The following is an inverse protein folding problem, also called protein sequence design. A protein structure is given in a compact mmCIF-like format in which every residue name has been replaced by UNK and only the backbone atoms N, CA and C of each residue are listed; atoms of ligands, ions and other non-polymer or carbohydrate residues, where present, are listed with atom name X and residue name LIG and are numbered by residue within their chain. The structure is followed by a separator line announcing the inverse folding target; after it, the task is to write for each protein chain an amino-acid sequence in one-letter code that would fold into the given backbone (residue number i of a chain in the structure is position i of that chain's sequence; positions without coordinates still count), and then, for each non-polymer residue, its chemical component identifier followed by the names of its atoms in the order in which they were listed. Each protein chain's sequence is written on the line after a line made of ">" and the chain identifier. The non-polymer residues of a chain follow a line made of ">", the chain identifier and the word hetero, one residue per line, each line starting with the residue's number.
data_IF_775742877826
#
_entry.id   IF_775742877826
#
_cell.length_a   1.000
_cell.length_b   1.000
_cell.length_c   1.000
_cell.angle_alpha   90.00
_cell.angle_beta   90.00
_cell.angle_gamma   90.00
#
_symmetry.space_group_name_H-M   'P 1'
#
loop_
_entity.id
_entity.type
_entity.pdbx_description
1 polymer ?
#
# COMPACT_ATOMS: atom_id res chain seq x y z
N UNK A 1 -18.67 -12.14 -5.71
CA UNK A 1 -18.17 -12.06 -6.59
C UNK A 1 -17.38 -13.62 -7.00
N UNK A 2 -18.55 -14.89 -7.00
CA UNK A 2 -18.60 -15.85 -6.58
C UNK A 2 -17.12 -16.32 -7.41
N UNK A 3 -16.79 -16.19 -8.50
CA UNK A 3 -15.48 -16.67 -9.46
C UNK A 3 -14.28 -16.55 -8.85
N UNK A 4 -13.83 -15.13 -8.06
CA UNK A 4 -12.45 -15.06 -6.90
C UNK A 4 -12.69 -15.75 -6.39
N UNK A 5 -13.73 -16.18 -5.35
CA UNK A 5 -13.62 -17.13 -4.08
C UNK A 5 -13.45 -18.41 -4.62
N UNK A 6 -14.03 -18.93 -5.82
CA UNK A 6 -13.63 -20.17 -6.35
C UNK A 6 -11.92 -20.26 -6.95
N UNK A 7 -11.86 -19.31 -7.30
CA UNK A 7 -10.44 -19.11 -7.77
C UNK A 7 -9.64 -19.29 -6.91
N UNK A 8 -9.56 -18.83 -5.69
CA UNK A 8 -8.77 -18.80 -4.34
C UNK A 8 -8.74 -20.02 -4.10
N UNK A 9 -10.04 -20.94 -4.13
CA UNK A 9 -10.49 -22.35 -3.32
C UNK A 9 -9.54 -23.92 -4.00
N UNK A 10 -10.07 -23.06 -5.21
CA UNK A 10 -9.06 -24.17 -6.36
C UNK A 10 -7.75 -23.93 -5.58
N UNK A 11 -7.22 -22.71 -5.97
CA UNK A 11 -5.44 -23.02 -5.42
C UNK A 11 -5.10 -22.98 -4.10
N UNK A 12 -6.00 -23.45 -3.11
CA UNK A 12 -5.94 -23.58 -2.11
C UNK A 12 -6.23 -25.51 -1.90
N UNK A 13 -6.84 -25.90 -2.82
CA UNK A 13 -6.67 -27.18 -2.96
C UNK A 13 -5.49 -27.61 -3.67
N UNK A 14 -4.87 -26.85 -4.42
CA UNK A 14 -3.20 -27.60 -5.19
C UNK A 14 -2.78 -27.13 -3.99
N UNK A 15 -2.35 -26.50 -2.98
CA UNK A 15 -1.22 -25.87 -2.22
C UNK A 15 -1.48 -26.91 -0.96
N UNK A 16 -2.66 -28.09 -1.11
CA UNK A 16 -3.09 -28.92 0.32
C UNK A 16 -3.23 -28.19 1.07
N UNK A 17 -4.01 -27.12 1.32
CA UNK A 17 -4.35 -26.36 2.54
C UNK A 17 -5.80 -27.26 2.81
N UNK A 18 -6.46 -27.90 2.45
CA UNK A 18 -7.69 -28.05 3.24
C UNK A 18 -7.18 -29.60 3.96
N UNK A 19 -5.88 -29.94 3.72
CA UNK A 19 -5.50 -31.25 4.33
C UNK A 19 -4.97 -30.49 6.04
N UNK A 20 -4.39 -29.31 5.91
CA UNK A 20 -3.66 -28.94 7.31
C UNK A 20 -4.87 -27.81 7.98
N UNK A 21 -5.59 -27.38 7.00
CA UNK A 21 -6.68 -26.37 7.92
C UNK A 21 -7.82 -27.05 7.67
N UNK A 22 -8.65 -26.49 8.87
CA UNK A 22 -10.51 -26.85 8.69
C UNK A 22 -11.05 -25.55 8.30
N UNK A 23 -11.55 -25.67 7.27
CA UNK A 23 -12.68 -25.11 6.97
C UNK A 23 -14.00 -24.81 7.60
N UNK A 24 -14.06 -22.97 7.31
CA UNK A 24 -15.60 -22.97 8.12
C UNK A 24 -16.16 -22.09 7.33
N UNK A 25 -17.40 -21.93 6.61
CA UNK A 25 -18.07 -21.02 6.09
C UNK A 25 -19.10 -20.73 5.78
N UNK A 26 -19.92 -19.48 5.42
CA UNK A 26 -21.26 -18.98 5.22
C UNK A 26 -22.25 -19.92 4.47
N UNK A 27 -22.97 -20.51 4.87
CA UNK A 27 -24.43 -21.37 4.41
C UNK A 27 -24.57 -20.26 2.90
N UNK A 28 -24.91 -21.19 1.53
CA UNK A 28 -25.47 -20.56 0.45
C UNK A 28 -24.49 -19.86 -0.28
N UNK A 29 -24.68 -18.70 -0.81
CA UNK A 29 -24.09 -17.73 -1.79
C UNK A 29 -23.32 -17.26 -1.25
N UNK A 30 -23.40 -16.99 0.14
CA UNK A 30 -21.98 -16.81 1.18
C UNK A 30 -20.88 -17.32 1.19
N UNK A 31 -20.76 -18.63 0.47
CA UNK A 31 -19.84 -19.19 0.65
C UNK A 31 -19.71 -20.69 0.45
N UNK A 32 -20.81 -21.47 0.64
CA UNK A 32 -21.19 -23.20 1.09
C UNK A 32 -20.99 -23.15 -0.76
N UNK A 33 -21.76 -22.38 -1.49
CA UNK A 33 -21.95 -22.90 -3.22
C UNK A 33 -20.46 -22.84 -4.00
N UNK A 34 -19.62 -22.11 -3.23
CA UNK A 34 -18.22 -21.47 -3.53
C UNK A 34 -17.51 -22.91 -3.43
N UNK A 35 -17.14 -23.15 -2.21
CA UNK A 35 -16.93 -24.74 -1.40
C UNK A 35 -16.89 -25.96 -2.15
N UNK A 36 -18.26 -26.22 -2.32
CA UNK A 36 -18.97 -27.60 -3.18
C UNK A 36 -18.31 -27.42 -4.51
N UNK A 37 -18.44 -25.76 -5.13
CA UNK A 37 -18.43 -26.08 -6.61
C UNK A 37 -16.06 -26.34 -6.68
N UNK A 38 -15.53 -26.07 -5.50
CA UNK A 38 -14.20 -26.39 -5.83
C UNK A 38 -14.00 -27.84 -5.54
N UNK A 39 -15.19 -28.68 -4.88
CA UNK A 39 -14.91 -29.57 -4.11
C UNK A 39 -14.21 -29.72 -2.97
N UNK A 40 -14.47 -28.88 -2.26
CA UNK A 40 -14.01 -28.71 -0.87
C UNK A 40 -15.02 -29.07 0.63
N UNK A 41 -14.45 -30.13 1.39
CA UNK A 41 -15.53 -29.84 2.87
C UNK A 41 -15.22 -28.77 3.72
N UNK A 42 -16.65 -27.96 4.18
CA UNK A 42 -16.55 -27.12 5.44
C UNK A 42 -17.78 -27.27 6.08
N UNK A 43 -17.29 -26.96 7.56
CA UNK A 43 -18.13 -26.39 8.50
C UNK A 43 -19.07 -25.56 8.27
N UNK A 44 -19.96 -25.56 7.63
CA UNK A 44 -21.37 -24.41 7.65
C UNK A 44 -21.70 -23.85 8.88
N UNK A 45 -21.99 -22.25 9.05
CA UNK A 45 -21.98 -21.67 10.14
C UNK A 45 -23.67 -21.69 10.26
N UNK A 46 -23.95 -21.70 11.50
CA UNK A 46 -25.74 -21.71 11.95
C UNK A 46 -26.10 -19.98 11.65
N UNK A 47 -26.11 -20.16 10.44
CA UNK A 47 -26.82 -18.71 9.81
C UNK A 47 -27.98 -19.29 9.07
N UNK A 48 -28.72 -18.21 8.91
CA UNK A 48 -30.23 -18.14 7.71
C UNK A 48 -29.94 -16.97 6.64
N UNK A 49 -29.61 -16.99 5.35
CA UNK A 49 -29.14 -16.46 4.14
C UNK A 49 -30.27 -16.45 3.61
N UNK A 50 -30.77 -14.92 3.13
CA UNK A 50 -31.41 -14.57 2.07
C UNK A 50 -30.81 -14.79 0.58
N UNK A 51 -32.04 -14.56 -0.80
CA UNK A 51 -31.45 -14.27 -1.79
C UNK A 51 -30.90 -13.60 -1.96
N UNK A 52 -30.72 -12.11 -1.27
CA UNK A 52 -29.65 -11.62 -1.22
C UNK A 52 -28.97 -11.28 0.04
N UNK A 53 -28.05 -10.85 0.01
CA UNK A 53 -26.76 -10.75 0.79
C UNK A 53 -26.99 -9.44 1.37
N UNK A 54 -26.59 -8.68 2.57
CA UNK A 54 -26.36 -7.12 3.40
C UNK A 54 -24.90 -7.16 4.28
N UNK A 55 -24.40 -6.21 4.24
CA UNK A 55 -23.61 -5.79 5.45
C UNK A 55 -23.97 -6.54 7.01
N UNK A 56 -24.75 -6.69 7.41
CA UNK A 56 -25.65 -7.32 8.70
C UNK A 56 -24.93 -8.60 8.20
N UNK A 57 -25.20 -9.18 7.67
CA UNK A 57 -24.96 -10.93 7.42
C UNK A 57 -22.94 -11.37 7.49
N UNK A 58 -22.60 -10.31 6.83
CA UNK A 58 -20.90 -9.50 7.05
C UNK A 58 -20.92 -9.97 8.48
N UNK A 59 -20.95 -9.06 8.87
CA UNK A 59 -21.13 -8.41 10.36
C UNK A 59 -21.16 -9.96 11.35
N UNK A 60 -22.21 -10.32 11.24
CA UNK A 60 -22.99 -11.51 11.44
C UNK A 60 -21.97 -13.35 11.63
N UNK A 61 -21.92 -13.06 10.40
CA UNK A 61 -20.36 -14.38 10.06
C UNK A 61 -19.23 -14.09 10.73
N UNK A 62 -18.89 -12.85 10.45
CA UNK A 62 -17.64 -12.49 11.27
C UNK A 62 -17.71 -12.58 12.43
N UNK A 63 -18.45 -11.94 13.16
CA UNK A 63 -18.53 -12.55 14.95
C UNK A 63 -19.09 -14.17 15.54
N UNK A 64 -19.83 -14.77 14.62
CA UNK A 64 -19.78 -16.12 14.69
C UNK A 64 -18.26 -16.90 14.98
N UNK A 65 -17.90 -16.58 13.35
CA UNK A 65 -15.80 -17.10 13.31
C UNK A 65 -15.29 -16.70 14.44
N UNK A 66 -15.41 -15.54 14.77
CA UNK A 66 -14.20 -15.35 16.01
C UNK A 66 -15.05 -15.62 16.92
N UNK A 67 -16.70 -15.49 17.21
CA UNK A 67 -16.74 -16.91 18.43
C UNK A 67 -16.25 -18.39 17.94
N UNK A 68 -16.15 -18.87 17.23
CA UNK A 68 -16.10 -20.27 17.12
C UNK A 68 -14.39 -20.14 17.48
N UNK A 69 -13.54 -18.92 17.54
CA UNK A 69 -11.86 -19.44 18.27
C UNK A 69 -11.33 -19.45 15.91
N UNK A 70 -12.34 -18.69 15.34
CA UNK A 70 -11.03 -18.55 13.90
C UNK A 70 -9.53 -18.24 14.63
N UNK A 71 -8.50 -18.42 13.32
CA UNK A 71 -7.25 -18.29 13.20
C UNK A 71 -7.03 -17.38 12.55
N UNK A 72 -7.84 -17.15 11.31
CA UNK A 72 -7.31 -16.31 9.95
C UNK A 72 -9.14 -16.47 9.73
N UNK A 73 -9.44 -15.30 9.06
CA UNK A 73 -11.04 -14.70 8.32
C UNK A 73 -10.16 -14.48 7.07
N UNK A 74 -11.36 -14.85 6.12
CA UNK A 74 -11.06 -14.54 4.98
C UNK A 74 -12.23 -14.05 4.35
N UNK A 75 -12.23 -13.12 3.63
CA UNK A 75 -13.64 -12.49 3.14
C UNK A 75 -13.16 -11.83 1.21
N UNK A 76 -14.50 -12.21 0.56
CA UNK A 76 -14.19 -11.61 -0.81
C UNK A 76 -15.07 -10.88 -1.13
N UNK A 77 -14.26 -9.61 -0.79
CA UNK A 77 -15.23 -8.25 -1.34
C UNK A 77 -14.27 -6.99 -2.01
N UNK A 78 -14.93 -5.39 -1.68
CA UNK A 78 -14.37 -4.45 -1.77
C UNK A 78 -13.85 -3.61 -0.31
N UNK A 79 -13.70 -2.22 -0.33
CA UNK A 79 -13.81 -1.71 1.24
C UNK A 79 -15.04 -1.82 1.78
N UNK A 80 -15.75 -1.26 1.30
CA UNK A 80 -17.27 -1.92 1.59
C UNK A 80 -16.90 -2.76 2.90
N UNK A 81 -17.01 -3.77 2.01
CA UNK A 81 -16.55 -4.96 3.25
C UNK A 81 -15.65 -5.20 4.10
N UNK A 82 -14.50 -4.94 3.74
CA UNK A 82 -13.63 -4.24 4.99
C UNK A 82 -13.31 -3.56 6.04
N UNK A 83 -14.38 -2.71 5.60
CA UNK A 83 -15.28 -1.69 6.53
C UNK A 83 -16.13 -2.51 7.30
N UNK A 84 -16.85 -3.36 6.80
CA UNK A 84 -18.04 -4.34 7.87
C UNK A 84 -17.48 -5.06 8.23
N UNK A 85 -16.56 -5.91 8.27
CA UNK A 85 -15.30 -7.10 8.91
C UNK A 85 -14.76 -5.83 9.70
N UNK A 86 -13.89 -4.50 9.63
CA UNK A 86 -13.73 -4.08 10.92
C UNK A 86 -14.13 -3.38 11.90
N UNK A 87 -15.71 -3.30 11.45
CA UNK A 87 -17.11 -2.94 12.20
C UNK A 87 -17.30 -4.21 13.20
N UNK A 88 -17.42 -5.15 12.61
CA UNK A 88 -17.90 -6.50 13.14
C UNK A 88 -16.56 -6.83 14.48
N UNK A 89 -15.24 -6.88 13.93
CA UNK A 89 -14.48 -7.03 15.26
C UNK A 89 -14.30 -6.48 16.30
N UNK A 90 -14.35 -4.71 16.10
CA UNK A 90 -14.42 -3.79 16.90
C UNK A 90 -14.93 -4.51 18.41
N UNK A 91 -15.67 -5.35 18.52
CA UNK A 91 -16.22 -6.10 19.92
C UNK A 91 -15.67 -7.17 20.13
N UNK A 92 -14.70 -7.57 19.37
CA UNK A 92 -14.16 -9.32 19.80
C UNK A 92 -12.91 -9.28 20.09
N UNK A 93 -12.16 -10.46 20.21
CA UNK A 93 -10.66 -10.78 20.02
C UNK A 93 -9.88 -10.08 18.21
N UNK A 94 -8.69 -9.71 18.79
CA UNK A 94 -8.42 -8.77 17.24
C UNK A 94 -7.55 -10.41 16.42
N UNK A 95 -8.53 -10.94 15.82
CA UNK A 95 -8.62 -12.23 14.96
C UNK A 95 -7.75 -11.87 13.23
N UNK A 96 -7.09 -12.28 12.96
CA UNK A 96 -6.37 -11.85 11.85
C UNK A 96 -7.22 -12.35 10.68
N UNK A 97 -7.27 -11.21 9.87
CA UNK A 97 -7.91 -11.19 8.23
C UNK A 97 -7.28 -11.25 6.99
N UNK A 98 -7.69 -11.21 6.30
CA UNK A 98 -7.26 -11.53 4.91
C UNK A 98 -8.26 -10.92 3.96
N UNK A 99 -8.22 -10.04 3.12
CA UNK A 99 -9.12 -9.92 1.75
C UNK A 99 -8.97 -10.28 0.87
N UNK A 100 -9.85 -11.38 0.10
CA UNK A 100 -9.70 -11.23 -1.51
C UNK A 100 -9.94 -10.62 -2.51
N UNK A 101 -9.69 -10.04 -3.19
CA UNK A 101 -9.98 -8.66 -4.10
C UNK A 101 -11.26 -9.38 -5.25
N UNK A 102 -12.54 -8.96 -5.34
CA UNK A 102 -13.34 -9.01 -5.23
C UNK A 102 -13.58 -8.33 -7.38
N UNK A 103 -12.76 -7.08 -7.17
CA UNK A 103 -12.65 -6.15 -8.14
C UNK A 103 -10.80 -5.38 -8.37
N UNK A 104 -11.14 -5.10 -9.09
CA UNK A 104 -9.91 -3.75 -9.62
C UNK A 104 -9.45 -2.50 -8.73
N UNK A 105 -10.75 -1.75 -8.11
CA UNK A 105 -10.53 -0.68 -7.49
C UNK A 105 -10.75 -1.18 -5.76
N UNK A 106 -9.74 -1.02 -5.17
CA UNK A 106 -9.71 -1.59 -3.58
C UNK A 106 -8.47 -0.19 -2.89
N UNK A 107 -8.72 -0.01 -2.06
CA UNK A 107 -8.26 1.55 -1.37
C UNK A 107 -7.10 0.69 -0.42
N UNK A 108 -8.09 -0.60 0.93
CA UNK A 108 -7.23 -0.37 1.99
C UNK A 108 -6.24 -1.45 1.51
N UNK A 109 -5.50 -1.60 2.67
CA UNK A 109 -4.20 -2.56 2.34
C UNK A 109 -4.49 -3.91 2.81
N UNK A 110 -5.62 -4.59 3.13
CA UNK A 110 -5.91 -5.68 3.94
C UNK A 110 -5.97 -6.92 2.80
N UNK A 111 -6.21 -6.36 1.24
CA UNK A 111 -6.53 -7.22 0.16
C UNK A 111 -5.25 -7.82 -0.26
N UNK A 112 -4.82 -9.13 -0.57
CA UNK A 112 -4.11 -9.77 -1.24
C UNK A 112 -4.10 -9.18 -2.74
N UNK A 113 -3.18 -9.37 -3.55
CA UNK A 113 -2.89 -8.86 -5.02
C UNK A 113 -4.19 -9.62 -5.89
N UNK A 114 -4.19 -10.75 -5.64
CA UNK A 114 -5.56 -11.70 -6.51
C UNK A 114 -5.16 -13.02 -5.57
N UNK A 115 -6.60 -13.29 -5.85
CA UNK A 115 -7.01 -14.87 -5.02
C UNK A 115 -5.92 -15.99 -5.10
N UNK A 116 -5.08 -16.29 -6.43
CA UNK A 116 -3.92 -16.75 -6.15
C UNK A 116 -2.92 -16.29 -4.74
N UNK A 117 -2.46 -15.40 -4.88
CA UNK A 117 -1.63 -14.79 -3.66
C UNK A 117 -1.89 -14.84 -2.55
N UNK A 118 -3.37 -14.43 -2.29
CA UNK A 118 -4.15 -14.97 -1.06
C UNK A 118 -4.13 -16.34 -0.29
N UNK A 119 -4.28 -17.18 -1.56
CA UNK A 119 -4.15 -18.72 -1.28
C UNK A 119 -2.33 -18.96 -0.60
N UNK A 120 -1.55 -18.33 -1.26
CA UNK A 120 -0.25 -18.83 -1.40
C UNK A 120 0.05 -18.25 0.69
N UNK A 121 -0.77 -16.55 0.91
CA UNK A 121 -0.47 -15.96 1.83
C UNK A 121 -0.95 -16.87 3.06
N UNK A 122 -2.45 -17.53 2.83
CA UNK A 122 -2.70 -18.77 3.60
C UNK A 122 -2.21 -19.85 4.00
N UNK A 123 -1.05 -19.87 2.60
CA UNK A 123 -0.23 -21.07 2.96
C UNK A 123 1.14 -21.02 3.71
N UNK A 124 1.25 -20.25 3.82
CA UNK A 124 2.87 -19.24 4.55
C UNK A 124 2.13 -18.96 5.98
N UNK A 125 0.99 -18.55 6.34
CA UNK A 125 -0.06 -18.15 7.71
C UNK A 125 0.42 -19.98 8.44
N UNK A 126 -0.18 -20.67 7.80
CA UNK A 126 -0.02 -22.27 8.24
C UNK A 126 1.36 -22.76 8.31
N UNK A 127 2.10 -22.24 8.22
CA UNK A 127 3.57 -22.66 7.40
C UNK A 127 4.26 -21.55 8.86
N UNK A 128 3.69 -21.12 9.52
CA UNK A 128 4.47 -20.09 10.86
C UNK A 128 5.19 -19.06 9.80
N UNK A 129 5.22 -18.45 8.29
CA UNK A 129 6.43 -17.69 7.70
C UNK A 129 5.60 -16.56 7.57
N UNK A 130 4.29 -16.46 7.61
CA UNK A 130 3.68 -14.99 7.44
C UNK A 130 3.24 -14.23 8.78
N UNK A 131 4.21 -13.03 8.59
CA UNK A 131 3.84 -12.36 10.32
C UNK A 131 2.29 -11.55 10.05
N UNK A 132 2.21 -11.26 11.09
CA UNK A 132 0.77 -10.38 11.57
C UNK A 132 1.93 -9.17 11.86
N UNK A 133 0.46 -8.34 10.57
CA UNK A 133 0.59 -6.68 10.38
C UNK A 133 -0.55 -5.98 10.27
N UNK A 134 -0.56 -4.53 10.94
CA UNK A 134 -1.76 -3.74 10.92
C UNK A 134 -2.04 -3.39 9.56
N UNK A 135 -3.15 -3.43 9.01
CA UNK A 135 -3.44 -2.98 7.30
C UNK A 135 -4.28 -1.80 7.60
N UNK A 136 -4.28 -0.19 6.63
CA UNK A 136 -5.31 0.44 6.73
C UNK A 136 -6.27 -0.08 6.57
N UNK A 137 -7.57 0.39 6.54
CA UNK A 137 -8.93 0.38 6.10
C UNK A 137 -9.38 1.60 5.73
N UNK A 138 -9.44 1.59 4.87
CA UNK A 138 -10.10 2.87 3.66
C UNK A 138 -11.52 3.14 3.57
N UNK A 139 -12.20 4.00 3.75
CA UNK A 139 -13.87 4.44 3.59
C UNK A 139 -13.21 5.36 2.01
N UNK A 140 -13.41 4.40 0.86
CA UNK A 140 -13.88 4.91 -0.09
C UNK A 140 -15.36 4.61 -0.29
N UNK A 141 -16.06 5.99 -0.36
CA UNK A 141 -17.34 6.42 -0.50
C UNK A 141 -17.34 6.21 -1.80
N UNK A 142 -18.76 4.75 -2.51
CA UNK A 142 -18.40 4.53 -3.56
C UNK A 142 -19.28 5.74 -4.30
N UNK A 143 -20.35 5.89 -3.32
CA UNK A 143 -21.27 7.36 -4.27
C UNK A 143 -20.92 8.62 -3.97
N UNK A 144 -20.08 8.90 -3.25
CA UNK A 144 -19.43 9.95 -3.54
C UNK A 144 -18.12 10.18 -4.13
N UNK A 145 -17.73 8.74 -5.04
CA UNK A 145 -16.38 8.75 -6.02
C UNK A 145 -17.19 8.94 -7.40
N UNK A 146 -18.84 8.68 -7.34
CA UNK A 146 -19.35 9.39 -8.53
C UNK A 146 -19.98 10.27 -8.89
N UNK A 147 -19.78 11.38 -7.71
CA UNK A 147 -20.23 12.86 -8.16
C UNK A 147 -18.58 13.74 -7.90
N UNK A 148 -17.71 13.34 -8.64
CA UNK A 148 -16.32 13.99 -8.87
C UNK A 148 -16.08 13.90 -7.59
N UNK A 149 -16.50 13.87 -6.34
CA UNK A 149 -15.77 14.05 -4.97
C UNK A 149 -14.60 12.83 -4.44
N UNK A 150 -13.94 13.04 -5.00
CA UNK A 150 -12.72 12.22 -4.07
C UNK A 150 -12.57 12.30 -3.28
N UNK A 151 -13.48 11.66 -2.36
CA UNK A 151 -13.04 11.61 -0.58
C UNK A 151 -12.73 10.33 -0.09
N UNK A 152 -11.44 9.28 -0.03
CA UNK A 152 -11.13 8.74 0.29
C UNK A 152 -10.26 9.09 1.73
N UNK A 153 -11.06 8.43 2.99
CA UNK A 153 -10.33 8.46 4.60
C UNK A 153 -9.60 7.36 5.15
N UNK A 154 -9.01 7.64 5.85
CA UNK A 154 -8.82 6.03 6.81
C UNK A 154 -9.85 6.23 7.59
N UNK A 155 -10.67 4.36 7.69
CA UNK A 155 -11.35 3.79 8.87
C UNK A 155 -10.88 3.56 9.84
N UNK A 156 -9.92 2.72 9.72
CA UNK A 156 -9.39 1.94 10.78
C UNK A 156 -7.66 0.85 10.32
N UNK A 157 -8.13 0.00 11.40
CA UNK A 157 -6.97 -0.94 10.79
C UNK A 157 -7.72 -2.30 11.33
N UNK A 158 -6.78 -3.06 10.52
CA UNK A 158 -6.96 -4.48 10.31
C UNK A 158 -5.91 -5.59 11.03
N UNK A 159 -5.76 -6.48 11.50
CA UNK A 159 -4.90 -7.25 11.58
C UNK A 159 -4.50 -8.29 10.71
N UNK A 160 -3.93 -8.62 9.90
CA UNK A 160 -3.49 -9.38 8.82
C UNK A 160 -2.30 -10.28 8.47
N UNK A 161 -2.11 -11.29 8.25
CA UNK A 161 -1.04 -12.25 7.20
C UNK A 161 -0.36 -11.45 6.01
N UNK A 162 0.43 -11.21 6.07
CA UNK A 162 1.56 -10.76 5.38
C UNK A 162 2.71 -11.79 5.14
N UNK A 163 2.91 -11.41 3.53
CA UNK A 163 3.88 -12.25 2.95
C UNK A 163 4.80 -12.01 1.88
N UNK A 164 6.11 -11.48 2.27
CA UNK A 164 7.15 -11.06 1.34
C UNK A 164 7.14 -12.12 0.29
N UNK A 165 6.72 -12.00 -0.86
CA UNK A 165 7.23 -12.79 -2.41
C UNK A 165 8.02 -14.00 -2.05
N UNK A 166 8.01 -15.52 -2.63
CA UNK A 166 8.91 -16.21 -2.56
C UNK A 166 9.64 -15.72 -3.92
N UNK A 167 10.89 -15.52 -3.84
CA UNK A 167 11.44 -15.66 -5.47
C UNK A 167 12.07 -16.91 -5.41
N UNK A 168 11.45 -18.38 -6.03
CA UNK A 168 12.34 -19.18 -6.50
C UNK A 168 13.41 -19.12 -7.14
N UNK A 169 14.18 -19.47 -7.24
CA UNK A 169 15.92 -19.43 -7.70
C UNK A 169 17.22 -19.05 -7.04
N UNK A 170 18.31 -19.69 -6.98
CA UNK A 170 19.77 -19.91 -6.19
C UNK A 170 19.64 -18.93 -5.50
N UNK A 171 19.88 -19.62 -4.25
CA UNK A 171 21.49 -19.50 -3.25
C UNK A 171 21.48 -17.91 -2.72
N UNK A 172 21.35 -18.04 -1.27
CA UNK A 172 21.33 -16.71 -0.33
C UNK A 172 20.18 -15.75 -0.23
N UNK A 173 19.10 -15.94 -0.09
CA UNK A 173 18.56 -14.60 0.30
C UNK A 173 17.54 -14.85 1.44
N UNK A 174 18.00 -13.83 2.38
CA UNK A 174 17.22 -13.53 3.82
C UNK A 174 15.67 -12.81 3.10
N UNK A 175 14.88 -12.29 4.53
CA UNK A 175 13.61 -12.07 4.14
C UNK A 175 13.38 -10.77 3.86
N UNK A 176 12.65 -10.32 2.56
CA UNK A 176 12.77 -9.33 1.34
C UNK A 176 11.80 -8.32 2.12
N UNK A 177 11.16 -8.45 3.13
CA UNK A 177 10.64 -7.44 4.17
C UNK A 177 10.99 -6.89 5.37
N UNK A 178 11.94 -7.45 5.83
CA UNK A 178 13.05 -6.97 6.74
C UNK A 178 13.78 -6.15 5.38
N UNK A 179 14.21 -6.75 4.61
CA UNK A 179 14.65 -6.07 3.55
C UNK A 179 14.52 -4.45 3.10
N UNK A 180 12.84 -4.96 2.89
CA UNK A 180 12.73 -3.49 2.37
C UNK A 180 12.36 -2.21 3.01
N UNK A 181 12.07 -2.84 4.43
CA UNK A 181 11.79 -1.87 5.04
C UNK A 181 13.32 -1.45 5.55
N UNK A 182 14.57 -2.11 5.68
CA UNK A 182 15.77 -2.07 6.11
C UNK A 182 16.38 -0.72 4.68
N UNK A 183 15.89 -1.41 3.36
CA UNK A 183 15.73 -0.89 2.53
C UNK A 183 15.74 0.63 2.23
N UNK A 184 14.24 0.91 2.42
CA UNK A 184 13.08 2.29 2.50
C UNK A 184 14.52 3.35 3.86
N UNK A 185 14.85 2.31 5.06
CA UNK A 185 15.81 3.14 6.31
C UNK A 185 16.85 3.17 5.72
N UNK A 186 17.76 2.47 4.94
CA UNK A 186 18.56 3.17 4.46
C UNK A 186 19.21 3.90 3.34
N UNK A 187 18.23 3.84 2.02
CA UNK A 187 18.08 5.14 1.33
C UNK A 187 17.86 6.43 2.11
N UNK A 188 16.90 6.09 3.04
CA UNK A 188 16.62 7.60 3.76
C UNK A 188 17.63 7.94 4.69
N UNK A 189 18.67 6.94 5.47
CA UNK A 189 19.78 7.60 6.20
C UNK A 189 20.93 8.16 4.88
N UNK A 190 20.79 7.39 3.63
CA UNK A 190 21.92 8.20 2.81
C UNK A 190 21.40 9.05 2.69
N UNK A 191 19.56 9.65 2.40
CA UNK A 191 19.75 10.93 1.73
C UNK A 191 19.85 11.85 3.23
N UNK A 192 19.41 11.60 4.52
CA UNK A 192 19.74 12.40 5.56
C UNK A 192 21.38 12.41 5.44
N UNK A 193 22.29 12.06 5.16
CA UNK A 193 23.43 12.07 5.65
C UNK A 193 23.97 13.69 4.31
N UNK A 194 23.41 13.45 3.36
CA UNK A 194 23.55 13.91 2.05
C UNK A 194 22.78 15.74 2.22
N UNK A 195 21.68 15.52 3.28
CA UNK A 195 21.17 16.86 3.47
C UNK A 195 22.10 17.95 4.05
N UNK A 196 21.72 19.11 3.50
CA UNK A 196 22.70 20.31 3.64
C UNK A 196 22.01 20.86 4.93
N UNK A 197 22.93 20.91 6.26
CA UNK A 197 22.35 21.75 7.80
C UNK A 197 20.94 22.87 7.67
N UNK A 198 21.23 23.64 6.85
CA UNK A 198 20.77 24.72 6.50
C UNK A 198 19.69 25.12 5.59
N UNK A 199 19.54 24.20 4.58
CA UNK A 199 18.99 24.33 3.84
C UNK A 199 17.17 23.87 4.07
N UNK A 200 16.17 24.08 3.18
CA UNK A 200 15.16 23.84 3.50
C UNK A 200 14.94 22.26 2.04
N UNK A 201 13.84 21.83 2.90
CA UNK A 201 13.55 20.91 1.93
C UNK A 201 12.03 20.69 2.10
N UNK A 202 11.50 20.41 0.42
CA UNK A 202 10.36 20.36 0.43
C UNK A 202 10.22 18.46 0.16
N UNK A 203 9.05 17.79 1.62
CA UNK A 203 9.03 16.58 1.96
C UNK A 203 7.66 15.97 0.68
N UNK A 204 7.91 15.43 -0.58
CA UNK A 204 6.68 14.86 -0.93
C UNK A 204 6.12 13.77 -0.44
N UNK A 205 5.35 13.52 -1.21
CA UNK A 205 4.32 12.28 -0.04
C UNK A 205 5.10 10.93 -0.17
N UNK A 206 4.28 10.08 0.86
CA UNK A 206 4.97 8.53 0.71
C UNK A 206 5.52 8.05 1.98
N UNK A 207 5.37 6.90 2.02
CA UNK A 207 6.10 6.48 3.19
C UNK A 207 7.94 5.89 2.80
N UNK A 208 8.12 6.38 2.05
CA UNK A 208 9.96 6.55 1.37
C UNK A 208 10.28 7.57 2.25
N UNK A 209 9.67 8.59 1.64
CA UNK A 209 9.87 10.30 2.12
C UNK A 209 9.44 10.00 3.80
N UNK A 210 8.20 9.66 4.21
CA UNK A 210 8.31 9.37 5.79
C UNK A 210 9.72 8.52 6.41
N UNK A 211 10.34 8.01 5.87
CA UNK A 211 11.25 7.28 6.19
C UNK A 211 12.65 9.11 6.41
N UNK A 212 12.69 9.14 5.62
CA UNK A 212 13.64 10.33 5.63
C UNK A 212 12.84 11.40 7.05
N UNK A 213 11.76 11.62 7.38
CA UNK A 213 11.35 12.47 8.20
C UNK A 213 11.24 11.86 9.65
N UNK A 214 11.02 10.44 9.47
CA UNK A 214 10.90 9.66 11.00
C UNK A 214 12.72 9.67 11.43
N UNK A 215 13.52 9.47 10.54
CA UNK A 215 15.03 9.38 10.59
C UNK A 215 15.10 11.48 11.47
N UNK A 216 14.82 12.35 10.99
CA UNK A 216 15.20 13.48 11.39
C UNK A 216 14.53 13.86 12.45
N UNK A 217 13.40 13.00 13.09
CA UNK A 217 12.79 13.30 14.53
C UNK A 217 11.49 13.87 14.43
N UNK A 218 10.97 14.23 12.81
CA UNK A 218 9.48 15.07 12.68
C UNK A 218 8.68 14.14 12.38
N UNK A 219 7.51 15.05 12.62
CA UNK A 219 6.34 14.03 12.14
C UNK A 219 5.96 14.66 10.60
N UNK A 220 5.45 13.54 9.83
CA UNK A 220 5.49 13.95 8.06
C UNK A 220 3.68 13.53 7.91
N UNK A 221 3.51 14.66 7.11
CA UNK A 221 1.59 14.42 6.53
C UNK A 221 2.34 13.44 5.29
N UNK A 222 1.86 11.92 5.67
CA UNK A 222 2.31 10.88 4.73
C UNK A 222 1.55 10.66 3.21
N UNK A 223 0.54 11.36 2.96
CA UNK A 223 -0.21 11.97 1.60
C UNK A 223 0.04 13.35 1.10
N UNK A 224 0.85 14.31 2.30
CA UNK A 224 0.73 15.88 1.83
C UNK A 224 2.29 16.06 1.51
N UNK A 225 2.54 17.03 1.17
CA UNK A 225 3.86 17.97 1.09
C UNK A 225 3.99 18.35 2.34
N UNK A 226 5.23 18.45 3.01
CA UNK A 226 5.71 19.26 3.95
C UNK A 226 6.63 19.88 3.70
N UNK A 227 7.26 21.26 5.19
CA UNK A 227 8.50 21.88 4.46
C UNK A 227 8.91 21.51 5.71
N UNK A 228 10.33 21.31 5.63
CA UNK A 228 11.31 21.41 6.38
C UNK A 228 12.65 21.85 6.49
N UNK A 229 12.87 22.55 7.89
CA UNK A 229 13.66 23.24 7.90
C UNK A 229 14.45 23.57 9.40
N UNK A 230 15.91 23.22 9.68
CA UNK A 230 16.36 23.27 10.87
C UNK A 230 15.98 22.63 12.34
N UNK A 231 15.19 21.55 11.80
CA UNK A 231 13.96 20.45 12.90
C UNK A 231 12.97 21.29 12.68
N UNK A 232 12.29 22.12 11.94
CA UNK A 232 10.74 22.56 12.38
C UNK A 232 10.23 21.96 10.47
N UNK A 233 8.83 21.64 10.88
CA UNK A 233 7.82 20.82 9.74
C UNK A 233 6.83 22.04 9.56
N UNK A 234 6.60 22.45 8.79
CA UNK A 234 5.34 23.02 8.03
C UNK A 234 4.63 21.45 7.60
N UNK A 235 3.93 21.55 8.40
CA UNK A 235 2.59 20.40 7.58
C UNK A 235 1.35 20.29 6.46
N UNK A 236 1.45 19.34 5.63
CA UNK A 236 0.68 19.63 4.56
C UNK A 236 -0.02 20.72 3.89
N UNK A 237 1.14 21.56 3.07
CA UNK A 237 1.22 22.74 2.66
C UNK A 237 1.39 22.65 0.57
N UNK A 238 0.12 23.51 0.50
CA UNK A 238 -0.17 24.01 -1.09
C UNK A 238 0.84 24.30 -1.89
N UNK A 239 0.95 24.95 -2.97
CA UNK A 239 1.64 25.49 -4.03
C UNK A 239 1.83 26.76 -3.18
N UNK A 240 0.80 27.66 -2.94
CA UNK A 240 0.91 29.24 -2.47
C UNK A 240 1.76 28.95 -0.56
N UNK A 241 1.26 28.36 -0.08
CA UNK A 241 2.20 28.30 1.30
C UNK A 241 3.45 28.06 0.66
N UNK A 242 4.03 26.59 -0.22
CA UNK A 242 5.25 26.54 -0.28
C UNK A 242 6.11 27.69 -1.08
N UNK A 243 5.32 28.45 -1.75
CA UNK A 243 5.63 29.77 -2.36
C UNK A 243 6.41 31.13 -1.57
N UNK A 244 5.06 30.86 -0.33
CA UNK A 244 5.40 31.82 0.45
C UNK A 244 6.43 32.05 1.49
N UNK A 245 6.64 30.70 2.12
CA UNK A 245 7.38 30.29 3.04
C UNK A 245 8.52 29.80 2.72
N UNK A 246 8.77 29.61 1.32
CA UNK A 246 10.27 29.65 0.90
C UNK A 246 11.03 30.83 0.33
N UNK A 247 11.83 30.94 1.24
CA UNK A 247 12.54 32.59 0.89
C UNK A 247 14.26 32.61 -0.03
N UNK A 248 14.15 30.90 0.19
CA UNK A 248 15.89 30.86 -0.84
C UNK A 248 15.87 29.19 -1.33
N UNK A 249 15.40 30.00 -2.48
CA UNK A 249 15.18 29.10 -3.64
C UNK A 249 16.80 28.19 -4.06
N UNK A 250 17.72 29.07 -3.78
CA UNK A 250 19.10 28.58 -4.14
C UNK A 250 19.51 27.65 -3.17
N UNK A 251 18.86 27.81 -1.97
CA UNK A 251 19.75 26.60 -0.64
C UNK A 251 17.87 25.65 -0.46
N UNK A 252 17.01 25.27 -1.49
CA UNK A 252 16.34 24.48 -1.38
C UNK A 252 15.90 23.11 -2.04
N UNK A 253 15.79 22.32 -1.66
CA UNK A 253 15.54 20.80 -1.97
C UNK A 253 14.45 20.61 -2.15
N UNK A 254 13.90 19.13 -3.37
CA UNK A 254 12.62 18.63 -3.00
C UNK A 254 13.02 17.52 -2.46
N UNK A 255 12.90 16.37 -1.99
CA UNK A 255 13.30 14.97 -1.21
C UNK A 255 11.41 14.58 -2.01
N UNK A 256 11.21 13.39 -2.87
CA UNK A 256 10.88 12.74 -3.27
C UNK A 256 10.55 11.18 -3.77
N UNK A 257 9.69 10.47 -3.74
CA UNK A 257 9.69 8.81 -4.25
C UNK A 257 8.85 8.83 -5.45
N UNK A 258 9.27 8.33 -6.14
CA UNK A 258 7.95 7.47 -7.44
C UNK A 258 7.39 6.86 -6.72
N UNK A 259 5.22 7.56 -7.42
CA UNK A 259 4.40 7.20 -6.62
C UNK A 259 3.67 5.92 -7.32
N UNK A 260 3.66 4.89 -7.23
CA UNK A 260 2.73 3.20 -7.45
C UNK A 260 3.62 2.96 -8.51
N UNK A 261 3.18 1.52 -9.12
CA UNK A 261 4.45 0.81 -10.01
C UNK A 261 3.99 1.51 -11.57
N UNK A 262 3.26 3.05 -11.31
CA UNK A 262 3.77 3.92 -12.79
C UNK A 262 4.79 4.86 -13.03
N UNK A 263 5.65 4.59 -11.74
CA UNK A 263 6.87 5.36 -11.76
C UNK A 263 6.85 7.01 -11.88
N UNK A 264 5.77 7.55 -11.44
CA UNK A 264 5.35 9.06 -11.41
C UNK A 264 6.56 9.82 -10.22
N UNK A 265 7.04 10.38 -10.71
CA UNK A 265 7.87 11.58 -9.89
C UNK A 265 7.24 12.63 -9.76
N UNK A 266 6.60 13.36 -10.81
CA UNK A 266 5.62 14.62 -10.30
C UNK A 266 4.49 14.34 -11.23
N UNK A 267 3.55 15.58 -11.05
CA UNK A 267 2.37 16.01 -11.54
C UNK A 267 1.62 15.31 -11.35
N UNK A 268 1.04 13.75 -10.49
CA UNK A 268 0.03 13.07 -9.94
C UNK A 268 0.41 12.67 -8.66
N UNK A 269 -0.08 12.72 -7.42
CA UNK A 269 -0.38 12.76 -6.04
C UNK A 269 0.59 13.55 -5.45
N UNK A 270 1.51 14.41 -6.25
CA UNK A 270 2.32 15.53 -5.77
C UNK A 270 1.95 16.40 -6.52
N UNK A 271 0.78 17.19 -6.74
CA UNK A 271 0.93 18.56 -7.52
C UNK A 271 1.09 19.65 -6.74
N UNK A 272 1.27 19.70 -5.54
CA UNK A 272 1.54 20.78 -4.79
C UNK A 272 2.50 21.50 -4.82
N UNK A 273 3.62 20.21 -5.45
CA UNK A 273 5.17 20.49 -5.76
C UNK A 273 5.13 20.79 -7.30
N UNK A 274 4.42 22.44 -7.84
CA UNK A 274 3.77 22.57 -9.74
C UNK A 274 5.49 23.03 -9.96
N UNK A 275 4.83 23.25 -11.36
CA UNK A 275 6.29 23.09 -12.32
C UNK A 275 6.93 24.61 -11.87
N UNK A 276 5.94 25.07 -11.23
CA UNK A 276 7.17 26.97 -10.92
C UNK A 276 8.06 26.08 -9.91
N UNK A 277 7.46 25.99 -8.63
CA UNK A 277 8.61 25.19 -7.70
C UNK A 277 9.83 24.54 -8.71
N UNK A 278 9.33 23.55 -9.11
CA UNK A 278 10.13 22.65 -9.56
C UNK A 278 11.37 23.51 -10.54
N UNK A 279 11.07 24.53 -11.30
CA UNK A 279 12.04 25.44 -11.65
C UNK A 279 12.55 26.14 -11.24
N UNK A 280 12.16 26.61 -9.86
CA UNK A 280 12.62 27.64 -9.15
C UNK A 280 14.13 26.39 -8.16
N UNK A 281 13.80 25.67 -7.72
CA UNK A 281 14.44 24.60 -7.38
C UNK A 281 15.33 23.90 -8.53
N UNK A 282 15.29 23.80 -9.13
CA UNK A 282 16.28 23.29 -10.63
C UNK A 282 16.22 21.89 -10.46
N UNK A 283 16.20 21.24 -11.22
CA UNK A 283 16.63 19.03 -11.40
C UNK A 283 17.44 18.88 -10.50
N UNK A 284 18.99 19.87 -10.15
CA UNK A 284 20.23 19.39 -9.83
C UNK A 284 19.55 19.11 -8.33
N UNK A 285 18.61 19.50 -7.72
CA UNK A 285 18.45 19.65 -6.04
C UNK A 285 17.39 18.72 -5.80
N UNK A 286 16.98 18.02 -6.85
CA UNK A 286 15.93 16.89 -6.58
C UNK A 286 16.67 15.66 -6.11
N UNK A 287 16.75 15.45 -4.65
CA UNK A 287 16.66 14.10 -3.87
C UNK A 287 15.62 13.07 -4.75
N UNK A 288 15.85 12.20 -5.16
CA UNK A 288 15.08 10.89 -5.36
C UNK A 288 15.01 9.77 -4.98
N UNK A 289 14.36 9.25 -4.27
CA UNK A 289 14.58 7.82 -3.55
C UNK A 289 13.47 6.67 -3.46
N UNK A 290 13.93 5.41 -3.78
CA UNK A 290 13.00 4.66 -3.77
C UNK A 290 13.86 3.18 -3.23
N UNK A 291 13.20 2.49 -3.18
CA UNK A 291 12.98 1.11 -2.67
C UNK A 291 13.75 0.05 -4.20
N UNK A 292 14.48 -0.78 -3.77
CA UNK A 292 14.79 -1.77 -4.65
C UNK A 292 13.86 -2.45 -5.24
N UNK A 293 12.58 -2.95 -3.85
CA UNK A 293 11.47 -3.46 -4.34
C UNK A 293 11.04 -2.11 -5.88
N UNK A 294 10.59 -0.95 -4.92
CA UNK A 294 9.77 0.23 -5.96
C UNK A 294 10.09 -0.11 -7.30
N UNK A 295 11.07 0.22 -7.20
CA UNK A 295 11.97 0.43 -8.66
C UNK A 295 12.05 -1.17 -9.41
N UNK A 296 12.14 -2.26 -9.21
CA UNK A 296 11.48 -3.00 -9.93
C UNK A 296 10.37 -3.29 -10.45
N UNK A 297 8.99 -2.77 -9.42
CA UNK A 297 8.11 -2.82 -9.53
C UNK A 297 7.05 -1.60 -10.50
N UNK A 298 8.52 -0.22 -10.85
CA UNK A 298 8.15 0.52 -11.73
C UNK A 298 7.93 -0.13 -13.30
N UNK A 299 6.73 0.10 -14.17
CA UNK A 299 6.53 -0.49 -15.26
C UNK A 299 7.40 0.27 -16.66
N UNK A 300 8.47 -1.04 -17.19
CA UNK A 300 9.51 -0.77 -18.04
C UNK A 300 10.76 0.06 -17.24
N UNK A 301 10.41 -0.09 -16.11
CA UNK A 301 11.97 0.44 -14.93
C UNK A 301 11.74 2.17 -15.42
N UNK A 302 10.87 2.89 -16.09
CA UNK A 302 11.13 4.39 -16.58
C UNK A 302 10.38 5.01 -15.49
N UNK A 303 11.14 6.27 -15.11
CA UNK A 303 10.49 7.01 -14.57
C UNK A 303 9.38 8.07 -15.57
N UNK A 304 8.09 8.70 -15.09
CA UNK A 304 7.83 9.35 -15.48
C UNK A 304 7.15 10.79 -15.21
N UNK A 305 6.85 11.83 -15.62
CA UNK A 305 7.02 13.39 -15.35
C UNK A 305 5.93 13.93 -16.13
N UNK A 306 4.61 13.98 -15.62
CA UNK A 306 3.38 14.42 -16.20
C UNK A 306 2.79 15.76 -15.43
N UNK A 307 4.03 16.81 -15.40
CA UNK A 307 3.53 17.94 -14.97
C UNK A 307 2.30 19.11 -15.29
N UNK A 308 2.31 18.89 -16.60
CA UNK A 308 1.23 19.79 -17.72
C UNK A 308 1.97 20.73 -18.18
N UNK A 309 3.35 21.38 -17.55
CA UNK A 309 4.45 22.21 -18.15
C UNK A 309 5.46 21.56 -19.18
N UNK A 310 5.65 21.75 -20.44
CA UNK A 310 6.34 21.18 -20.99
C UNK A 310 8.05 21.60 -21.37
N UNK A 311 8.16 22.70 -20.24
CA UNK A 311 9.68 22.81 -20.39
C UNK A 311 9.69 21.68 -18.94
N UNK A 312 9.48 21.88 -17.76
CA UNK A 312 9.82 20.85 -16.64
C UNK A 312 9.72 19.41 -17.51
N UNK A 313 8.69 19.09 -17.79
CA UNK A 313 8.65 17.73 -18.41
C UNK A 313 9.79 17.30 -19.32
N UNK A 314 10.60 18.33 -19.97
CA UNK A 314 11.17 18.25 -21.07
C UNK A 314 12.76 17.99 -19.84
N UNK A 315 12.67 19.41 -18.89
CA UNK A 315 14.34 18.86 -17.83
C UNK A 315 13.91 17.50 -17.64
N UNK A 316 13.44 16.54 -17.17
CA UNK A 316 13.01 15.59 -16.63
C UNK A 316 13.49 14.28 -17.67
N UNK A 317 13.85 14.96 -19.19
CA UNK A 317 14.25 13.44 -19.87
C UNK A 317 15.28 12.92 -20.01
N UNK A 318 15.43 12.15 -20.20
CA UNK A 318 17.09 11.42 -20.33
C UNK A 318 16.76 10.30 -18.75
N UNK A 319 18.08 10.86 -17.88
CA UNK A 319 18.27 9.93 -16.56
C UNK A 319 18.01 10.86 -15.66
N UNK A 320 17.31 10.11 -14.04
CA UNK A 320 17.50 10.84 -13.02
C UNK A 320 18.25 9.60 -12.09
N UNK A 321 18.72 10.76 -11.23
CA UNK A 321 19.71 9.75 -9.70
C UNK A 321 18.76 9.25 -9.05
N UNK A 322 18.53 7.94 -8.30
CA UNK A 322 17.30 7.38 -6.93
C UNK A 322 18.13 6.69 -6.58
N UNK A 323 18.01 7.27 -4.90
CA UNK A 323 18.59 6.99 -4.23
C UNK A 323 18.06 5.20 -3.64
N UNK A 324 18.62 3.70 -3.66
CA UNK A 324 18.24 2.88 -3.76
C UNK A 324 18.60 2.06 -2.51
N UNK A 325 19.76 2.31 -1.87
CA UNK A 325 20.31 1.90 -0.87
C UNK A 325 20.84 2.83 0.07
N UNK A 326 21.60 2.42 1.05
CA UNK A 326 22.47 3.16 1.76
C UNK A 326 24.18 3.22 1.09
N UNK A 327 24.32 4.43 0.49
CA UNK A 327 25.23 5.13 -0.23
C UNK A 327 25.05 4.06 -1.87
N UNK A 328 23.86 4.14 -2.25
CA UNK A 328 24.10 3.24 -3.60
C UNK A 328 23.32 4.22 -4.37
N UNK A 329 23.70 4.77 -5.60
CA UNK A 329 22.90 5.61 -6.39
C UNK A 329 22.53 4.51 -7.51
N UNK A 330 21.50 5.04 -8.06
CA UNK A 330 21.03 4.05 -9.48
C UNK A 330 20.21 5.14 -10.71
N UNK A 331 20.93 4.72 -11.85
CA UNK A 331 20.41 6.01 -12.89
C UNK A 331 19.14 5.42 -13.35
N UNK A 332 18.09 5.86 -13.28
CA UNK A 332 16.81 5.88 -13.81
C UNK A 332 16.33 6.31 -15.28
N UNK A 333 16.37 5.77 -16.21
CA UNK A 333 15.60 6.54 -17.10
C UNK A 333 14.24 6.95 -17.01
N UNK A 334 14.50 8.49 -17.80
CA UNK A 334 13.06 9.42 -17.44
C UNK A 334 12.26 9.99 -18.10
N UNK A 335 10.81 9.87 -18.99
CA UNK A 335 10.27 10.40 -19.76
C UNK A 335 9.28 11.26 -19.32
N UNK A 336 8.76 12.31 -20.23
CA UNK A 336 7.44 13.23 -20.10
C UNK A 336 6.35 12.33 -20.75
#
# INVERSE_FOLDING_TARGET
>A
APGRGIEFLEKSKELGISQKARLMTCPTIMGEEEVDSAGLDADILPMNIKAKTTAKDTKKAVKLMAKRKAELILFVGGDGTARDVLDALSSSRRTPVLGIPAGVKMYSGIFAINPANAAYTVEAFLKGEAQLVDFEIMDADETAIRDDRFNIRLYGFLKGPFLPMRIQGSKHVSPETLDEHENQVAAARFIVEEMEPHATYILGPGTTVKCVADLLGIEKTLLGVDIYRRGSVIKDVNEETILKEVRDWQNTWIVVSPIGRQGILFGRGNQQISPEIIKLVGKEKILVLATKGKIRGIERGVLRVDTGDGEVDEMFKGYVRVATDYREWRLLRSEA
#
